data_IF_300863832864
#
_entry.id   IF_300863832864
#
_cell.length_a   1.000
_cell.length_b   1.000
_cell.length_c   1.000
_cell.angle_alpha   90.00
_cell.angle_beta   90.00
_cell.angle_gamma   90.00
#
_symmetry.space_group_name_H-M   'P 1'
#
loop_
_entity.id
_entity.type
_entity.pdbx_description
1 polymer ?
#
# COMPACT_ATOMS: atom_id res chain seq x y z
N UNK A 1 1.60 2.36 10.71
CA UNK A 1 1.31 2.79 12.09
C UNK A 1 0.37 3.93 11.95
N UNK A 2 -0.74 4.13 12.14
CA UNK A 2 -1.80 5.16 11.78
C UNK A 2 -1.19 6.72 12.62
N UNK A 3 -0.90 6.30 13.37
CA UNK A 3 -0.27 7.05 14.99
C UNK A 3 0.78 8.04 13.77
N UNK A 4 2.25 7.26 13.58
CA UNK A 4 3.20 7.77 12.77
C UNK A 4 2.73 8.82 11.41
N UNK A 5 1.34 7.64 10.62
CA UNK A 5 0.53 8.70 9.76
C UNK A 5 0.62 9.90 10.20
N UNK A 6 -0.02 10.22 10.76
CA UNK A 6 -0.54 11.35 11.61
C UNK A 6 0.17 12.19 11.80
N UNK A 7 1.36 11.56 12.35
CA UNK A 7 2.41 12.68 12.99
C UNK A 7 3.33 12.98 11.73
N UNK A 8 3.50 12.49 10.80
CA UNK A 8 4.62 12.52 9.93
C UNK A 8 3.69 13.23 8.57
N UNK A 9 2.46 13.12 8.49
CA UNK A 9 1.16 13.44 7.26
C UNK A 9 2.12 14.53 6.37
N UNK A 10 2.22 15.72 6.52
CA UNK A 10 2.87 16.18 5.79
C UNK A 10 4.36 16.17 5.17
N UNK A 11 4.90 15.49 5.63
CA UNK A 11 6.39 14.95 5.45
C UNK A 11 5.74 13.75 3.73
N UNK A 12 4.59 12.96 4.38
CA UNK A 12 4.32 11.90 4.17
C UNK A 12 3.72 12.19 2.04
N UNK A 13 3.15 13.71 2.90
CA UNK A 13 2.16 13.67 1.31
C UNK A 13 3.66 14.05 -0.19
N UNK A 14 4.62 14.89 0.47
CA UNK A 14 6.24 14.30 -0.88
C UNK A 14 6.29 13.62 -1.00
N UNK A 15 5.91 12.11 -0.77
CA UNK A 15 6.22 11.02 -1.44
C UNK A 15 5.10 10.29 -1.76
N UNK A 16 4.19 10.88 -2.46
CA UNK A 16 2.47 10.10 -2.50
C UNK A 16 2.80 10.06 -4.44
N UNK A 17 2.13 9.02 -4.66
CA UNK A 17 2.17 8.82 -6.33
C UNK A 17 2.45 10.17 -7.29
N UNK A 18 1.56 11.00 -7.05
CA UNK A 18 1.92 11.71 -7.79
C UNK A 18 3.05 13.29 -7.81
N UNK A 19 3.79 12.57 -6.60
CA UNK A 19 5.00 13.45 -6.79
C UNK A 19 6.15 13.02 -7.28
N UNK A 20 5.77 11.30 -7.35
CA UNK A 20 6.94 10.34 -7.92
C UNK A 20 6.86 9.84 -9.37
N UNK A 21 5.28 10.18 -9.95
CA UNK A 21 5.00 9.77 -10.95
C UNK A 21 5.89 10.21 -12.75
N UNK A 22 6.28 11.43 -12.27
CA UNK A 22 7.89 11.59 -13.34
C UNK A 22 8.57 10.45 -13.25
N UNK A 23 8.92 9.77 -12.05
CA UNK A 23 9.97 9.08 -12.04
C UNK A 23 9.58 7.39 -12.08
N UNK A 24 8.65 7.67 -12.54
CA UNK A 24 8.03 6.11 -13.21
C UNK A 24 7.90 5.31 -11.40
N UNK A 25 7.82 5.50 -10.62
CA UNK A 25 7.22 4.86 -9.23
C UNK A 25 5.92 5.76 -9.13
N UNK A 26 4.50 4.51 -9.08
CA UNK A 26 3.44 4.86 -8.64
C UNK A 26 3.50 4.03 -6.61
N UNK A 27 3.41 5.17 -5.97
CA UNK A 27 3.51 4.60 -4.54
C UNK A 27 2.46 5.44 -3.59
N UNK A 28 1.83 4.60 -2.89
CA UNK A 28 0.79 5.33 -2.20
C UNK A 28 1.60 5.19 -0.60
N UNK A 29 0.71 5.64 0.17
CA UNK A 29 1.41 5.83 1.57
C UNK A 29 -0.03 5.86 2.12
N UNK A 30 -0.26 4.44 3.18
CA UNK A 30 -1.57 4.75 3.71
C UNK A 30 -1.95 4.07 5.02
N UNK A 31 -2.54 5.33 6.04
CA UNK A 31 -2.38 5.07 7.61
C UNK A 31 -3.26 3.21 7.83
N UNK A 32 -2.58 2.58 8.72
CA UNK A 32 -2.82 1.19 9.03
C UNK A 32 -3.49 0.94 10.64
N UNK A 33 -4.52 1.10 10.54
CA UNK A 33 -5.18 1.21 12.01
C UNK A 33 -5.64 -0.77 12.50
N UNK A 34 -5.02 -0.83 13.94
CA UNK A 34 -5.22 -2.10 14.46
C UNK A 34 -6.58 -2.33 14.65
N UNK A 35 -6.71 -3.99 14.83
CA UNK A 35 -8.62 -4.52 15.01
C UNK A 35 -8.98 -3.62 16.51
N UNK A 36 -10.39 -3.66 16.69
CA UNK A 36 -10.75 -2.73 17.12
C UNK A 36 -10.83 -1.50 17.19
N UNK A 37 -9.73 -0.69 16.27
CA UNK A 37 -9.68 0.61 16.37
C UNK A 37 -11.31 1.17 15.45
N UNK A 38 -11.61 2.61 16.24
CA UNK A 38 -12.89 2.74 14.97
C UNK A 38 -12.56 3.20 13.75
N UNK A 39 -11.52 3.48 13.02
CA UNK A 39 -11.45 3.54 11.93
C UNK A 39 -10.80 2.11 11.01
N UNK A 40 -10.68 0.88 11.90
CA UNK A 40 -10.33 -0.59 11.72
C UNK A 40 -10.75 -0.43 9.57
N UNK A 41 -12.05 -0.42 9.56
CA UNK A 41 -13.03 -0.26 8.75
C UNK A 41 -12.23 0.17 7.33
N UNK A 42 -11.26 1.60 7.49
CA UNK A 42 -10.74 2.14 6.92
C UNK A 42 -9.32 1.37 6.08
N UNK A 43 -8.58 0.75 6.89
CA UNK A 43 -7.41 -0.53 6.82
C UNK A 43 -8.31 -1.67 5.90
N UNK A 44 -8.96 -2.18 6.08
CA UNK A 44 -9.94 -3.52 5.41
C UNK A 44 -10.25 -2.74 3.68
N UNK A 45 -10.73 -1.69 3.92
CA UNK A 45 -10.90 -1.05 2.66
C UNK A 45 -10.06 -1.31 1.93
N UNK A 46 -8.98 -0.74 2.17
CA UNK A 46 -7.44 -0.64 1.55
C UNK A 46 -6.80 -1.85 0.95
N UNK A 47 -7.18 -2.70 1.74
CA UNK A 47 -6.52 -3.98 1.96
C UNK A 47 -7.51 -4.81 0.71
N UNK A 48 -8.41 -4.86 0.66
CA UNK A 48 -9.26 -4.91 -0.72
C UNK A 48 -9.19 -4.67 -1.74
N UNK A 49 -9.12 -3.35 -1.67
CA UNK A 49 -8.54 -2.38 -3.24
C UNK A 49 -7.44 -2.53 -3.50
N UNK A 50 -6.63 -2.54 -2.80
CA UNK A 50 -4.97 -3.06 -3.03
C UNK A 50 -5.20 -4.66 -3.55
N UNK A 51 -5.89 -5.84 -3.14
CA UNK A 51 -5.86 -6.90 -3.49
C UNK A 51 -6.62 -6.87 -4.56
N UNK A 52 -7.56 -6.46 -4.93
CA UNK A 52 -8.09 -6.26 -6.64
C UNK A 52 -7.59 -5.47 -7.46
N UNK A 53 -6.98 -4.71 -7.29
CA UNK A 53 -5.86 -3.49 -8.50
C UNK A 53 -4.97 -4.48 -8.63
N UNK A 54 -3.98 -5.00 -7.81
CA UNK A 54 -2.83 -5.99 -8.24
C UNK A 54 -3.38 -7.41 -8.29
N UNK A 55 -4.56 -8.26 -7.62
CA UNK A 55 -4.40 -9.54 -7.76
C UNK A 55 -3.48 -10.40 -9.23
N UNK A 56 -3.99 -9.65 -10.09
CA UNK A 56 -3.31 -10.33 -11.14
C UNK A 56 -2.02 -9.40 -11.76
N UNK A 57 -1.29 -10.67 -13.04
CA UNK A 57 -0.10 -10.01 -13.84
C UNK A 57 -1.19 -9.73 -15.19
N UNK A 58 0.17 -9.09 -15.80
CA UNK A 58 -0.28 -9.80 -17.30
C UNK A 58 -0.37 -10.73 -17.70
N UNK A 59 -0.74 -11.31 -19.08
CA UNK A 59 -0.87 -12.59 -19.08
C UNK A 59 0.59 -12.83 -19.93
N UNK A 60 1.71 -13.88 -19.54
CA UNK A 60 3.00 -14.45 -20.39
C UNK A 60 2.66 -14.74 -21.96
N UNK A 61 3.70 -15.03 -22.45
CA UNK A 61 3.60 -15.35 -23.99
C UNK A 61 2.90 -16.74 -23.89
N UNK A 62 2.49 -17.72 -22.79
CA UNK A 62 1.54 -18.53 -22.91
C UNK A 62 0.05 -18.57 -21.96
N UNK A 63 -0.17 -17.29 -22.03
CA UNK A 63 -1.29 -16.79 -21.58
C UNK A 63 -1.46 -16.73 -20.53
N UNK A 64 -0.69 -17.47 -19.40
CA UNK A 64 -0.92 -17.50 -18.15
C UNK A 64 -0.69 -16.36 -17.20
N UNK A 65 -1.45 -16.35 -16.17
CA UNK A 65 -1.92 -15.64 -15.00
C UNK A 65 -1.51 -15.56 -13.78
N UNK A 66 -0.30 -14.55 -12.86
CA UNK A 66 -0.35 -15.13 -12.03
C UNK A 66 -0.92 -14.01 -10.74
N UNK A 67 -0.84 -14.53 -9.29
CA UNK A 67 -1.24 -13.89 -8.35
C UNK A 67 -0.69 -13.43 -8.02
N UNK A 68 -0.73 -11.79 -8.24
CA UNK A 68 0.36 -11.20 -6.72
C UNK A 68 -0.02 -11.09 -5.26
N UNK A 69 1.21 -10.68 -4.43
CA UNK A 69 1.46 -11.07 -3.12
C UNK A 69 1.45 -9.09 -2.57
N UNK A 70 1.48 -9.51 -1.43
CA UNK A 70 1.93 -8.19 -0.48
C UNK A 70 3.15 -8.78 -0.16
N UNK A 71 4.34 -7.54 0.12
CA UNK A 71 5.36 -7.73 0.59
C UNK A 71 5.03 -6.92 1.68
N UNK A 72 5.72 -7.96 2.73
CA UNK A 72 5.44 -7.09 4.30
C UNK A 72 7.13 -6.74 4.62
N UNK A 73 7.75 -5.47 4.67
CA UNK A 73 8.87 -5.38 5.54
C UNK A 73 8.67 -5.24 6.78
N UNK A 74 9.52 -6.00 7.46
CA UNK A 74 10.14 -6.07 8.97
C UNK A 74 11.06 -5.29 9.42
N UNK A 75 11.31 -4.39 9.99
CA UNK A 75 12.37 -3.41 10.42
C UNK A 75 12.32 -4.12 11.96
N UNK A 76 13.63 -4.96 12.08
CA UNK A 76 14.37 -5.08 13.01
C UNK A 76 14.98 -3.94 14.28
N UNK A 77 14.98 -3.42 15.27
CA UNK A 77 15.55 -2.75 16.12
C UNK A 77 16.93 -2.86 15.76
N UNK A 78 17.83 -2.13 15.63
CA UNK A 78 19.04 -2.27 15.88
C UNK A 78 20.06 -2.12 17.46
#
# INVERSE_FOLDING_TARGET
DYRVFHAKEKLLDGFLSFSLEPQGIDAYIVPVFPDGHEHFSVTKKFESQWLNRFSWTKADNADRIFRKGFLKIKFEPE
#
